data_IF_333561328294
#
_entry.id   IF_333561328294
#
_cell.length_a   1.000
_cell.length_b   1.000
_cell.length_c   1.000
_cell.angle_alpha   90.00
_cell.angle_beta   90.00
_cell.angle_gamma   90.00
#
_symmetry.space_group_name_H-M   'P 1'
#
loop_
_entity.id
_entity.type
_entity.pdbx_description
1 polymer ?
#
# COMPACT_ATOMS: atom_id res chain seq x y z
N UNK A 1 8.89 -1.50 -0.64
CA UNK A 1 9.56 -0.34 -2.45
C UNK A 1 8.12 -0.02 -2.69
N UNK A 2 8.58 1.67 -2.85
CA UNK A 2 8.06 2.42 -3.40
C UNK A 2 7.20 2.40 -4.84
N UNK A 3 5.80 1.86 -4.56
CA UNK A 3 5.43 1.63 -5.74
C UNK A 3 3.71 2.08 -6.14
N UNK A 4 2.75 2.48 -7.12
CA UNK A 4 2.03 2.66 -6.89
C UNK A 4 0.88 1.94 -7.92
N UNK A 5 -0.56 1.65 -7.43
CA UNK A 5 -1.09 1.14 -8.03
C UNK A 5 -1.67 1.49 -9.56
N UNK A 6 -1.60 0.75 -10.26
CA UNK A 6 -1.97 0.62 -11.93
C UNK A 6 -3.81 1.87 -11.47
N UNK A 7 -3.59 1.92 -12.80
CA UNK A 7 -5.41 2.61 -12.66
C UNK A 7 -6.64 1.24 -12.49
N UNK A 8 -7.00 1.54 -11.41
CA UNK A 8 -7.98 0.59 -11.43
C UNK A 8 -9.77 0.52 -11.86
N UNK A 9 -10.31 -0.37 -12.91
CA UNK A 9 -11.67 0.21 -13.56
C UNK A 9 -12.31 -0.48 -12.08
N UNK A 10 -13.19 0.72 -11.36
CA UNK A 10 -14.09 0.44 -10.73
C UNK A 10 -15.12 -0.25 -11.48
N UNK A 11 -15.24 0.21 -12.85
CA UNK A 11 -16.77 -0.42 -13.51
C UNK A 11 -16.73 -2.25 -13.56
N UNK A 12 -15.80 -2.99 -13.10
CA UNK A 12 -15.47 -4.31 -12.59
C UNK A 12 -16.30 -4.60 -11.31
N UNK A 13 -16.06 -3.91 -10.30
CA UNK A 13 -16.14 -4.01 -9.09
C UNK A 13 -18.12 -3.53 -9.19
N UNK A 14 -18.77 -4.24 -8.70
CA UNK A 14 -20.08 -4.50 -7.97
C UNK A 14 -20.69 -3.30 -7.72
N UNK A 15 -21.33 -1.86 -8.45
CA UNK A 15 -21.56 -0.80 -7.81
C UNK A 15 -22.44 -1.05 -7.34
N UNK A 16 -23.55 -1.64 -6.79
CA UNK A 16 -24.48 -1.88 -5.88
C UNK A 16 -23.81 -2.26 -4.69
N UNK A 17 -22.60 -2.47 -4.54
CA UNK A 17 -21.72 -2.43 -2.87
C UNK A 17 -21.20 -1.98 -2.86
N UNK A 18 -20.95 -0.27 -3.46
CA UNK A 18 -20.84 1.11 -3.13
C UNK A 18 -21.19 2.12 -2.38
N UNK A 19 -22.75 1.73 -2.47
CA UNK A 19 -23.88 2.84 -1.24
C UNK A 19 -23.58 2.94 -0.14
N UNK A 20 -23.43 1.69 0.41
CA UNK A 20 -22.99 1.52 1.99
C UNK A 20 -21.55 2.07 2.23
N UNK A 21 -21.41 3.32 2.96
CA UNK A 21 -20.18 4.25 3.30
C UNK A 21 -19.49 3.42 4.50
N UNK A 22 -20.41 2.50 4.91
CA UNK A 22 -20.21 1.74 6.54
C UNK A 22 -19.12 0.74 6.30
N UNK A 23 -19.33 0.41 4.98
CA UNK A 23 -18.62 -0.93 4.56
C UNK A 23 -17.68 -0.74 3.25
N UNK A 24 -16.79 -0.27 3.39
CA UNK A 24 -15.51 -0.12 1.87
C UNK A 24 -14.20 -0.35 1.94
N UNK A 25 -13.81 -1.46 3.28
CA UNK A 25 -12.49 -2.07 3.82
C UNK A 25 -11.75 -2.91 2.33
N UNK A 26 -13.26 -3.48 1.97
CA UNK A 26 -12.91 -4.63 0.80
C UNK A 26 -12.47 -4.26 -0.47
N UNK A 27 -12.75 -2.76 -0.80
CA UNK A 27 -12.67 -1.85 -1.64
C UNK A 27 -10.88 -1.40 -1.65
N UNK A 28 -10.34 -1.05 -0.17
CA UNK A 28 -8.80 -1.05 0.22
C UNK A 28 -8.08 -2.23 -0.01
N UNK A 29 -8.48 -3.73 0.36
CA UNK A 29 -8.01 -4.32 0.10
C UNK A 29 -7.47 -4.87 -1.21
N UNK A 30 -8.71 -4.88 -2.28
CA UNK A 30 -8.54 -5.30 -3.53
C UNK A 30 -7.73 -3.90 -4.38
N UNK A 31 -7.46 -2.56 -4.23
CA UNK A 31 -6.76 -1.63 -4.48
C UNK A 31 -5.10 -2.01 -4.06
N UNK A 32 -5.10 -2.13 -2.77
CA UNK A 32 -3.56 -3.03 -2.31
C UNK A 32 -3.22 -4.48 -3.00
N UNK A 33 -4.29 -5.23 -3.66
CA UNK A 33 -3.75 -6.14 -4.32
C UNK A 33 -3.67 -5.70 -6.09
N UNK A 34 -4.34 -4.88 -6.27
CA UNK A 34 -4.15 -4.51 -7.39
C UNK A 34 -2.55 -4.50 -8.18
N UNK A 35 -2.10 -4.95 -9.30
CA UNK A 35 -0.90 -4.69 -9.82
C UNK A 35 -0.63 -3.34 -9.46
N UNK A 36 0.42 -3.24 -8.83
CA UNK A 36 1.61 -2.01 -8.89
C UNK A 36 2.71 -2.04 -9.84
N UNK A 37 2.83 -0.57 -10.08
CA UNK A 37 3.63 -0.15 -11.10
C UNK A 37 5.07 0.36 -10.09
N UNK A 38 6.45 0.35 -10.66
CA UNK A 38 7.27 0.82 -10.59
C UNK A 38 7.65 1.98 -10.25
N UNK A 39 7.82 3.19 -8.86
CA UNK A 39 7.30 4.60 -9.18
C UNK A 39 8.74 5.28 -9.90
N UNK A 40 9.68 4.87 -10.04
CA UNK A 40 10.58 5.24 -11.01
C UNK A 40 11.39 4.44 -12.03
N UNK A 41 11.76 4.55 -13.25
CA UNK A 41 12.34 3.56 -14.47
C UNK A 41 13.27 2.01 -13.51
N UNK A 42 13.45 1.51 -13.94
CA UNK A 42 14.56 0.84 -13.84
C UNK A 42 16.29 1.51 -13.42
N UNK A 43 16.38 2.49 -14.90
CA UNK A 43 17.81 2.87 -15.08
C UNK A 43 17.72 3.88 -13.71
N UNK A 44 16.84 5.01 -13.64
CA UNK A 44 16.72 5.95 -12.37
C UNK A 44 17.37 5.36 -11.13
N UNK A 45 16.51 4.18 -10.92
CA UNK A 45 16.59 3.62 -9.49
C UNK A 45 18.12 3.19 -9.05
N UNK A 46 18.89 3.01 -10.27
CA UNK A 46 20.25 2.88 -9.81
C UNK A 46 20.90 3.87 -9.11
N UNK A 47 20.39 5.35 -9.74
CA UNK A 47 21.10 6.23 -9.09
C UNK A 47 20.52 7.14 -8.05
N UNK A 48 19.52 6.01 -7.54
CA UNK A 48 18.92 6.74 -6.33
C UNK A 48 19.95 6.41 -4.94
N UNK A 49 20.27 7.13 -3.90
CA UNK A 49 20.85 6.93 -2.91
C UNK A 49 20.21 5.56 -2.42
N UNK A 50 21.28 5.01 -1.64
CA UNK A 50 20.77 3.77 -0.91
C UNK A 50 19.93 4.35 0.40
N UNK A 51 19.21 3.08 0.68
CA UNK A 51 18.28 3.77 2.37
C UNK A 51 19.28 3.58 3.16
N UNK A 52 19.52 4.38 4.14
CA UNK A 52 20.34 4.07 5.51
C UNK A 52 19.97 2.93 6.12
N UNK A 53 20.79 2.50 6.88
CA UNK A 53 20.34 1.23 7.86
C UNK A 53 19.18 1.58 8.83
N UNK A 54 19.31 2.66 9.58
CA UNK A 54 18.56 3.51 10.40
C UNK A 54 16.97 3.70 9.87
N UNK A 55 16.89 4.27 8.18
CA UNK A 55 15.37 3.72 7.29
C UNK A 55 15.01 2.76 7.17
N UNK A 56 16.04 1.48 6.89
CA UNK A 56 15.38 0.17 7.32
C UNK A 56 14.65 0.02 8.12
N UNK A 57 15.53 0.03 9.69
CA UNK A 57 14.74 -0.14 10.86
C UNK A 57 13.59 0.81 11.10
N UNK A 58 13.34 1.69 10.61
CA UNK A 58 12.13 2.31 10.70
C UNK A 58 10.98 2.02 9.83
N UNK A 59 11.17 1.26 8.96
CA UNK A 59 10.47 1.07 7.93
C UNK A 59 10.13 -0.47 8.35
N UNK A 60 10.54 -1.51 9.50
CA UNK A 60 10.40 -2.22 10.30
C UNK A 60 10.09 -2.14 11.88
N UNK A 61 9.42 -0.93 12.16
CA UNK A 61 8.66 -0.40 12.92
C UNK A 61 7.48 -0.98 12.74
N UNK A 62 6.94 -2.39 14.47
CA UNK A 62 5.91 -2.71 14.10
C UNK A 62 4.93 -1.41 14.81
N UNK A 63 3.98 -0.95 14.06
CA UNK A 63 2.93 -0.33 14.69
C UNK A 63 2.74 -1.20 15.66
N UNK A 64 2.52 -0.51 17.35
CA UNK A 64 1.75 -0.86 18.83
C UNK A 64 0.90 0.03 18.77
N UNK A 65 -0.52 -0.88 19.29
CA UNK A 65 -1.62 -0.07 19.83
C UNK A 65 -1.40 0.15 20.88
N UNK A 66 -2.72 1.42 21.37
CA UNK A 66 -2.74 1.91 22.70
C UNK A 66 -2.63 1.02 23.64
N UNK A 67 -3.17 -0.45 23.52
CA UNK A 67 -2.75 -1.17 24.48
C UNK A 67 -1.71 -2.11 24.53
N UNK A 68 -0.37 -1.83 23.78
CA UNK A 68 0.87 -2.25 24.26
C UNK A 68 0.74 -3.39 23.09
N UNK A 69 -0.17 -4.23 22.09
CA UNK A 69 -0.46 -5.07 21.29
C UNK A 69 0.42 -4.93 19.87
N UNK A 70 1.37 -5.35 19.57
CA UNK A 70 1.51 -5.67 18.12
C UNK A 70 0.54 -5.62 17.20
N UNK A 71 0.57 -4.43 16.49
CA UNK A 71 -0.68 -4.71 15.38
C UNK A 71 0.19 -5.28 14.09
N UNK A 72 -0.59 -6.65 13.79
CA UNK A 72 0.03 -7.55 12.88
C UNK A 72 -1.12 -6.93 11.58
N UNK A 73 -0.11 -5.87 10.72
CA UNK A 73 -0.63 -5.38 9.43
C UNK A 73 -0.03 -5.97 8.61
#
# INVERSE_FOLDING_TARGET
MLAHSRPFDLRHLKPERWVTAEKIDWLAEELDRSPHSPIAPRLVLKDLRLVNPVEVKAWRLTEWTENGKKNRV
#
